data_IF_366582589056
#
_entry.id   IF_366582589056
#
_cell.length_a   1.000
_cell.length_b   1.000
_cell.length_c   1.000
_cell.angle_alpha   90.00
_cell.angle_beta   90.00
_cell.angle_gamma   90.00
#
_symmetry.space_group_name_H-M   'P 1'
#
loop_
_entity.id
_entity.type
_entity.pdbx_description
1 polymer ?
#
# COMPACT_ATOMS: atom_id res chain seq x y z
N UNK A 1 10.18 15.29 -23.46
CA UNK A 1 10.47 14.25 -22.29
C UNK A 1 9.29 13.74 -21.30
N UNK A 2 9.57 12.39 -21.02
CA UNK A 2 8.27 11.48 -20.98
C UNK A 2 8.66 11.24 -18.73
N UNK A 3 7.44 11.67 -17.92
CA UNK A 3 7.71 11.08 -16.83
C UNK A 3 6.81 9.68 -16.65
N UNK A 4 7.74 8.86 -16.56
CA UNK A 4 7.45 7.57 -15.52
C UNK A 4 6.46 7.26 -14.04
N UNK A 5 5.20 6.87 -14.07
CA UNK A 5 4.50 6.87 -12.74
C UNK A 5 5.37 5.92 -11.90
N UNK A 6 5.70 5.87 -11.05
CA UNK A 6 6.34 5.33 -9.96
C UNK A 6 5.24 4.29 -9.34
N UNK A 7 5.46 2.72 -9.33
CA UNK A 7 5.20 2.06 -8.95
C UNK A 7 4.83 1.78 -6.97
N UNK A 8 3.93 1.70 -6.43
CA UNK A 8 3.64 1.28 -5.09
C UNK A 8 2.88 -0.11 -4.99
N UNK A 9 3.82 -0.20 -3.71
CA UNK A 9 3.30 -1.56 -2.60
C UNK A 9 3.09 -1.30 -1.32
N UNK A 10 1.97 -2.08 -0.58
CA UNK A 10 1.59 -1.39 0.63
C UNK A 10 2.07 -2.91 1.20
N UNK A 11 2.35 -3.52 2.53
CA UNK A 11 2.32 -4.60 3.37
C UNK A 11 0.77 -3.84 4.20
N UNK A 12 -0.43 -4.94 4.23
CA UNK A 12 -0.92 -4.43 4.99
C UNK A 12 -1.22 -5.79 6.20
N UNK A 13 -0.80 -4.89 7.50
CA UNK A 13 -1.15 -6.34 8.50
C UNK A 13 -2.36 -6.00 9.56
N UNK A 14 -2.94 -6.59 10.23
CA UNK A 14 -3.87 -6.73 10.81
C UNK A 14 -3.91 -7.22 12.65
N UNK A 15 -2.97 -6.22 12.77
CA UNK A 15 -2.00 -6.16 14.17
C UNK A 15 -3.37 -5.95 15.39
N UNK A 16 -3.85 -6.29 16.31
CA UNK A 16 -5.08 -6.33 17.26
C UNK A 16 -6.57 -6.67 16.51
N UNK A 17 -6.40 -7.54 15.26
CA UNK A 17 -7.61 -8.31 14.85
C UNK A 17 -7.24 -10.10 15.17
N UNK A 18 -8.94 -10.49 15.05
CA UNK A 18 -8.55 -11.72 14.91
C UNK A 18 -7.71 -12.44 13.52
N UNK A 19 -7.41 -11.93 13.20
CA UNK A 19 -6.46 -11.75 12.10
C UNK A 19 -4.88 -11.79 12.13
N UNK A 20 -4.53 -11.11 13.71
CA UNK A 20 -3.18 -10.80 14.04
C UNK A 20 -1.94 -11.86 13.56
N UNK A 21 -0.75 -11.05 12.73
CA UNK A 21 0.14 -12.43 12.37
C UNK A 21 -0.25 -11.94 10.17
N UNK A 22 -1.43 -11.65 10.20
CA UNK A 22 -1.11 -11.99 8.90
C UNK A 22 -0.84 -10.43 8.44
N UNK A 23 -0.44 -10.63 6.82
CA UNK A 23 0.77 -10.04 6.13
C UNK A 23 -0.05 -10.65 4.46
N UNK A 24 -0.40 -9.56 4.31
CA UNK A 24 -1.02 -9.27 2.47
C UNK A 24 -0.43 -7.93 1.88
N UNK A 25 0.71 -8.66 0.77
CA UNK A 25 1.36 -7.27 -0.16
C UNK A 25 0.49 -7.02 -1.19
N UNK A 26 -0.04 -5.97 -1.20
CA UNK A 26 -0.93 -5.34 -2.02
C UNK A 26 0.00 -4.32 -3.05
N UNK A 27 -0.97 -4.18 -4.49
CA UNK A 27 -0.10 -2.99 -5.09
C UNK A 27 -1.39 -1.66 -4.79
N UNK A 28 -0.74 -0.49 -4.80
CA UNK A 28 -1.69 0.78 -4.29
C UNK A 28 -1.85 1.74 -6.25
N UNK A 29 -1.06 1.66 -6.80
CA UNK A 29 -0.96 2.28 -8.23
C UNK A 29 -1.93 1.47 -9.09
N UNK A 30 -3.72 1.66 -8.81
CA UNK A 30 -4.32 1.44 -9.50
C UNK A 30 -4.58 2.41 -10.59
N UNK A 31 -5.08 1.91 -12.16
CA UNK A 31 -5.37 3.09 -12.89
C UNK A 31 -6.83 3.26 -12.41
N UNK A 32 -7.62 4.57 -13.32
CA UNK A 32 -8.83 5.35 -12.89
C UNK A 32 -9.87 4.08 -13.37
N UNK A 33 -9.43 3.80 -14.49
CA UNK A 33 -10.72 3.18 -15.21
C UNK A 33 -11.26 1.67 -14.07
N UNK A 34 -9.82 0.91 -13.70
CA UNK A 34 -10.03 -0.31 -12.46
C UNK A 34 -10.79 0.39 -10.97
N UNK A 35 -10.39 1.91 -10.43
CA UNK A 35 -11.08 2.24 -9.60
C UNK A 35 -12.24 2.36 -9.62
N UNK A 36 -13.02 2.99 -11.00
CA UNK A 36 -14.15 3.59 -11.02
C UNK A 36 -14.81 1.67 -10.76
N UNK A 37 -14.58 1.05 -11.73
CA UNK A 37 -15.19 -0.50 -11.22
C UNK A 37 -14.66 -1.20 -10.09
N UNK A 38 -14.28 -0.84 -9.38
CA UNK A 38 -14.04 -1.23 -8.21
C UNK A 38 -15.32 -0.20 -7.37
N UNK A 39 -15.38 0.90 -7.44
CA UNK A 39 -16.66 1.62 -6.92
C UNK A 39 -17.93 1.22 -7.60
N UNK A 40 -18.20 0.98 -8.55
CA UNK A 40 -19.33 -0.11 -8.90
C UNK A 40 -19.80 -0.98 -8.13
N UNK A 41 -18.44 -2.01 -8.19
CA UNK A 41 -18.72 -3.45 -7.71
C UNK A 41 -18.71 -3.45 -5.99
N UNK A 42 -18.14 -2.50 -5.50
CA UNK A 42 -18.42 -2.24 -3.95
C UNK A 42 -19.45 -1.28 -3.02
N UNK A 43 -20.54 -1.29 -4.06
CA UNK A 43 -21.75 -1.16 -3.79
C UNK A 43 -22.51 -2.03 -3.92
N UNK A 44 -22.20 -3.59 -4.26
CA UNK A 44 -22.52 -4.65 -4.13
C UNK A 44 -21.77 -5.51 -3.00
N UNK A 45 -21.48 -6.00 -1.75
CA UNK A 45 -20.59 -6.05 -1.20
C UNK A 45 -20.17 -7.41 -0.64
N UNK A 46 -20.79 -8.18 -1.84
CA UNK A 46 -21.12 -9.57 -1.79
C UNK A 46 -20.81 -10.07 -3.68
N UNK A 47 -20.64 -9.41 -4.41
CA UNK A 47 -20.17 -9.72 -5.74
C UNK A 47 -18.83 -10.29 -5.75
N UNK A 48 -19.26 -11.92 -6.32
CA UNK A 48 -17.75 -11.89 -6.38
C UNK A 48 -17.07 -12.15 -7.21
N UNK A 49 -17.21 -11.11 -8.00
CA UNK A 49 -15.78 -10.19 -9.43
C UNK A 49 -15.41 -9.39 -8.65
N UNK A 50 -15.74 -8.79 -7.53
CA UNK A 50 -14.96 -7.70 -7.23
C UNK A 50 -13.92 -8.66 -6.50
N UNK A 51 -13.70 -9.97 -5.47
CA UNK A 51 -12.61 -10.61 -4.65
C UNK A 51 -11.60 -10.96 -5.95
N UNK A 52 -12.34 -11.64 -7.43
CA UNK A 52 -11.45 -12.03 -7.78
C UNK A 52 -10.53 -10.72 -9.22
N UNK A 53 -11.73 -9.90 -9.48
CA UNK A 53 -10.30 -9.17 -10.02
C UNK A 53 -9.53 -7.86 -8.76
N UNK A 54 -9.65 -7.95 -7.59
CA UNK A 54 -8.53 -7.74 -6.41
C UNK A 54 -7.97 -8.91 -6.77
N UNK A 55 -8.07 -9.98 -6.62
CA UNK A 55 -6.74 -11.13 -6.57
C UNK A 55 -6.12 -11.02 -7.43
N UNK A 56 -6.83 -10.45 -9.04
CA UNK A 56 -5.82 -10.80 -10.65
C UNK A 56 -5.29 -9.64 -10.23
N UNK A 57 -5.48 -8.23 -9.65
CA UNK A 57 -4.80 -7.15 -10.63
C UNK A 57 -3.73 -6.55 -9.05
N UNK A 58 -4.34 -6.71 -7.51
CA UNK A 58 -4.15 -5.96 -6.43
C UNK A 58 -2.98 -6.74 -5.60
N UNK A 59 -3.92 -8.59 -5.05
CA UNK A 59 -3.13 -8.80 -4.81
C UNK A 59 -1.77 -9.46 -4.77
N UNK A 60 -0.78 -8.99 -4.67
CA UNK A 60 0.78 -9.88 -4.61
C UNK A 60 1.20 -11.01 -4.52
N UNK A 61 0.96 -11.04 -3.24
CA UNK A 61 1.54 -12.42 -2.18
C UNK A 61 0.83 -12.15 -0.55
N UNK A 62 0.53 -13.18 0.24
CA UNK A 62 0.31 -13.22 1.32
C UNK A 62 0.96 -14.34 2.13
N UNK A 63 0.69 -14.19 3.47
CA UNK A 63 1.21 -15.46 4.42
C UNK A 63 0.20 -16.44 5.22
N UNK A 64 -1.09 -16.66 4.09
CA UNK A 64 -2.37 -16.85 4.84
C UNK A 64 -1.88 -18.42 4.78
N UNK A 65 -2.38 -19.47 5.54
CA UNK A 65 -2.14 -20.88 6.09
C UNK A 65 -3.69 -21.52 6.14
N UNK A 66 -4.48 -22.82 5.86
CA UNK A 66 -5.38 -23.51 5.98
C UNK A 66 -4.86 -24.39 6.15
N UNK A 67 -5.43 -25.33 7.89
CA UNK A 67 -4.72 -26.31 7.64
C UNK A 67 -3.31 -26.84 8.09
N UNK A 68 -2.42 -25.64 8.10
CA UNK A 68 -1.09 -25.69 8.13
C UNK A 68 -0.64 -25.92 6.57
N UNK A 69 -1.61 -25.66 5.65
CA UNK A 69 -0.58 -25.44 3.63
C UNK A 69 -1.13 -24.06 3.48
N UNK A 70 0.13 -23.99 2.71
CA UNK A 70 -0.22 -22.03 2.29
C UNK A 70 -1.49 -22.54 1.26
N UNK A 71 -2.18 -20.94 1.79
CA UNK A 71 -3.26 -20.59 0.61
C UNK A 71 -2.27 -19.72 -0.57
N UNK A 72 -2.75 -20.13 -1.96
CA UNK A 72 -2.34 -19.53 -3.06
C UNK A 72 -2.53 -18.33 -2.90
N UNK A 73 -1.79 -17.05 -3.34
CA UNK A 73 -2.34 -15.56 -3.46
C UNK A 73 -2.87 -15.52 -5.10
N UNK A 74 -4.19 -16.25 -4.55
CA UNK A 74 -4.96 -16.09 -6.23
C UNK A 74 -6.06 -15.86 -6.32
N UNK A 75 -6.72 -15.92 -7.42
CA UNK A 75 -8.41 -16.23 -6.91
C UNK A 75 -9.27 -16.90 -6.73
N UNK A 76 -8.74 -18.26 -7.04
CA UNK A 76 -8.92 -19.22 -6.21
C UNK A 76 -8.42 -19.15 -4.44
N UNK A 77 -7.70 -19.29 -4.15
CA UNK A 77 -7.38 -18.58 -2.43
C UNK A 77 -8.04 -17.35 -1.71
N UNK A 78 -8.62 -16.35 -2.68
CA UNK A 78 -9.35 -15.23 -1.96
C UNK A 78 -10.71 -16.00 -1.90
N UNK A 79 -10.86 -16.72 -2.66
CA UNK A 79 -12.51 -17.01 -2.78
C UNK A 79 -12.41 -18.70 -0.99
N UNK A 80 -11.83 -18.90 -0.99
CA UNK A 80 -11.31 -20.00 0.33
C UNK A 80 -11.61 -19.33 1.49
N UNK A 81 -10.72 -18.10 1.64
CA UNK A 81 -11.02 -17.52 3.06
C UNK A 81 -12.34 -17.22 3.49
N UNK A 82 -12.35 -17.09 4.92
CA UNK A 82 -13.31 -16.67 5.07
C UNK A 82 -13.90 -14.97 4.47
N UNK A 83 -14.97 -14.82 4.67
CA UNK A 83 -15.87 -13.64 4.04
C UNK A 83 -15.10 -12.30 5.16
N UNK A 84 -14.98 -12.31 6.04
CA UNK A 84 -14.56 -11.21 7.21
C UNK A 84 -13.39 -10.85 6.84
N UNK A 85 -12.48 -12.17 6.80
CA UNK A 85 -10.97 -11.86 6.16
C UNK A 85 -11.08 -11.04 4.77
N UNK A 86 -11.53 -11.50 3.62
CA UNK A 86 -11.73 -10.94 2.44
C UNK A 86 -12.14 -9.23 2.51
N UNK A 87 -13.05 -9.11 2.91
CA UNK A 87 -13.85 -7.81 3.93
C UNK A 87 -12.59 -6.98 3.93
N UNK A 88 -11.92 -7.10 5.33
CA UNK A 88 -11.07 -6.68 6.18
C UNK A 88 -9.60 -6.45 4.82
N UNK A 89 -9.20 -7.49 4.44
CA UNK A 89 -8.25 -7.25 3.10
C UNK A 89 -8.78 -5.92 2.81
N UNK A 90 -10.19 -5.78 1.51
CA UNK A 90 -10.59 -5.03 0.76
C UNK A 90 -10.38 -3.55 1.35
N UNK A 91 -11.39 -3.09 2.58
CA UNK A 91 -11.01 -2.32 3.13
C UNK A 91 -9.86 -1.72 3.76
N UNK A 92 -8.70 -2.10 3.80
CA UNK A 92 -7.62 -1.70 4.58
C UNK A 92 -6.58 -1.56 3.27
N UNK A 93 -6.76 -2.18 2.34
CA UNK A 93 -6.30 -1.93 1.12
C UNK A 93 -7.02 -0.58 0.29
N UNK A 94 -8.59 -0.76 0.64
CA UNK A 94 -9.16 0.94 -0.61
C UNK A 94 -8.51 2.22 0.57
N UNK A 95 -8.22 2.06 2.33
CA UNK A 95 -7.46 3.10 2.44
C UNK A 95 -6.08 3.56 2.49
N UNK A 96 -5.42 2.51 2.01
CA UNK A 96 -3.88 2.44 1.68
C UNK A 96 -4.02 2.93 0.62
N UNK A 97 -5.09 3.12 -0.33
CA UNK A 97 -5.30 3.73 -1.73
C UNK A 97 -5.19 5.26 -1.06
N UNK A 98 -6.06 5.13 -0.93
CA UNK A 98 -6.66 7.40 -0.41
C UNK A 98 -5.85 7.66 0.56
N UNK A 99 -4.72 7.06 1.14
CA UNK A 99 -3.53 7.85 1.82
C UNK A 99 -2.44 8.71 0.50
N UNK A 100 -2.60 9.66 0.79
CA UNK A 100 -1.29 10.39 -0.12
C UNK A 100 0.09 9.96 0.36
N UNK A 101 0.54 10.07 -0.52
CA UNK A 101 2.71 8.90 -0.94
C UNK A 101 2.69 10.02 0.65
N UNK A 102 3.73 9.74 1.73
CA UNK A 102 4.79 10.59 2.48
C UNK A 102 5.13 11.94 1.82
N UNK A 103 5.01 13.01 2.24
CA UNK A 103 6.03 13.74 1.40
C UNK A 103 7.47 13.54 1.20
N UNK A 104 7.73 14.13 -0.08
CA UNK A 104 9.44 13.69 -0.47
C UNK A 104 9.94 14.15 0.88
N UNK A 105 10.85 13.24 1.26
CA UNK A 105 12.08 14.04 2.36
C UNK A 105 12.42 14.94 1.70
N UNK A 106 12.07 16.28 2.73
CA UNK A 106 13.01 17.62 2.54
C UNK A 106 14.22 17.31 1.89
N UNK A 107 15.03 18.17 0.50
CA UNK A 107 16.43 17.71 0.59
C UNK A 107 17.18 18.38 1.63
N UNK A 108 17.82 17.39 2.18
CA UNK A 108 18.61 17.91 3.53
C UNK A 108 19.62 18.90 2.74
N UNK A 109 19.52 19.65 3.31
CA UNK A 109 19.96 21.40 3.17
C UNK A 109 21.26 20.82 3.61
N UNK A 110 22.39 20.61 3.06
CA UNK A 110 23.76 20.39 3.63
C UNK A 110 23.93 21.65 3.33
N UNK A 111 24.20 22.96 3.96
CA UNK A 111 24.27 24.09 4.55
C UNK A 111 24.70 24.36 5.78
N UNK A 112 25.10 23.98 6.27
CA UNK A 112 26.51 24.04 7.61
C UNK A 112 27.72 23.86 7.72
N UNK A 113 28.34 24.65 7.20
CA UNK A 113 29.89 25.23 8.19
C UNK A 113 30.62 25.47 6.92
N UNK A 114 31.37 26.65 6.77
CA UNK A 114 32.25 27.22 7.03
C UNK A 114 32.74 28.23 7.76
N UNK A 115 33.00 28.69 8.83
CA UNK A 115 33.83 29.61 9.33
C UNK A 115 34.57 30.77 9.20
N UNK A 116 35.15 31.70 9.19
CA UNK A 116 36.28 32.25 8.96
C UNK A 116 36.51 33.64 10.09
N UNK A 117 36.92 33.48 11.16
CA UNK A 117 37.08 34.47 11.99
C UNK A 117 38.27 35.76 11.31
N UNK A 118 37.40 36.89 10.54
CA UNK A 118 38.10 37.97 10.36
C UNK A 118 38.88 38.93 11.46
N UNK A 119 39.91 38.37 11.97
CA UNK A 119 40.72 39.28 12.87
C UNK A 119 41.06 40.74 11.94
N UNK A 120 40.95 41.59 12.90
CA UNK A 120 41.54 43.19 13.22
C UNK A 120 41.93 44.35 11.91
N UNK A 121 41.53 45.27 12.25
CA UNK A 121 42.31 46.05 12.84
C UNK A 121 42.02 47.54 12.98
N UNK A 122 42.72 48.29 13.37
CA UNK A 122 42.32 49.71 14.39
C UNK A 122 42.82 50.78 13.76
N UNK A 123 42.38 52.15 13.53
CA UNK A 123 43.01 53.01 13.12
C UNK A 123 42.70 53.86 11.96
N UNK A 124 42.43 54.98 11.59
CA UNK A 124 42.98 56.17 11.95
C UNK A 124 41.66 57.14 12.50
#
# INVERSE_FOLDING_TARGET
MGYEIPKRTALLTFEGTDYDGAEVRVRLDVGLGFWLKIRELGDSPNAPELYSLFAQTILMDWNLEDEGERLPATEEGILTIPSALANIIINSWMEAVAKPPAPLAKPFGNGSMSGEPLTAKAGR
#
